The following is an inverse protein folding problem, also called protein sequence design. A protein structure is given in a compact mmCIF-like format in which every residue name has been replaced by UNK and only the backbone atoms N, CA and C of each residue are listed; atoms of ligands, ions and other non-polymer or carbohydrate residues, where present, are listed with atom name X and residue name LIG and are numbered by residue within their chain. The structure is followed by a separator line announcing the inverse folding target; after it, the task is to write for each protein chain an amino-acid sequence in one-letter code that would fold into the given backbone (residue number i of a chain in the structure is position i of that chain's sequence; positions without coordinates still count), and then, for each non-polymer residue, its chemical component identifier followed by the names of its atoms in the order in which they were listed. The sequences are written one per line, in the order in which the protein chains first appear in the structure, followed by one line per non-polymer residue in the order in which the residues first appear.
data_IF_926545888946
#
_entry.id   IF_926545888946
#
_cell.length_a   1.000
_cell.length_b   1.000
_cell.length_c   1.000
_cell.angle_alpha   90.00
_cell.angle_beta   90.00
_cell.angle_gamma   90.00
#
_symmetry.space_group_name_H-M   'P 1'
#
loop_
_entity.id
_entity.type
_entity.pdbx_description
1 polymer ?
#
# COMPACT_ATOMS: atom_id res chain seq x y z
N UNK A 1 18.54 8.77 4.83
CA UNK A 1 17.49 7.64 5.15
C UNK A 1 17.75 6.83 3.40
N UNK A 2 18.19 5.71 3.56
CA UNK A 2 18.98 5.20 2.32
C UNK A 2 18.38 5.12 0.85
N UNK A 3 18.90 5.00 -0.30
CA UNK A 3 18.46 4.89 -1.41
C UNK A 3 17.68 3.80 -1.54
N UNK A 4 15.86 3.95 -1.58
CA UNK A 4 14.73 2.93 -2.40
C UNK A 4 15.00 2.17 -3.89
N UNK A 5 15.86 1.14 -3.57
CA UNK A 5 15.73 0.08 -5.03
C UNK A 5 14.17 -0.04 -5.45
N UNK A 6 14.49 0.03 -6.25
CA UNK A 6 13.14 -0.27 -7.76
C UNK A 6 13.29 -1.45 -7.67
N UNK A 7 11.68 -1.60 -7.49
CA UNK A 7 11.30 -3.49 -7.62
C UNK A 7 10.05 -3.61 -8.05
N UNK A 8 9.96 -4.72 -9.09
CA UNK A 8 8.83 -4.96 -9.47
C UNK A 8 7.29 -5.56 -8.41
N UNK A 9 6.82 -4.45 -8.55
CA UNK A 9 5.44 -5.05 -7.92
C UNK A 9 4.85 -6.82 -7.63
N UNK A 10 5.37 -7.38 -8.22
CA UNK A 10 5.25 -9.11 -8.00
C UNK A 10 6.36 -9.61 -7.12
N UNK A 11 7.19 -8.75 -6.86
CA UNK A 11 8.29 -8.91 -5.60
C UNK A 11 8.18 -7.80 -4.41
N UNK A 12 6.92 -7.07 -4.47
CA UNK A 12 6.34 -6.71 -3.47
C UNK A 12 5.45 -7.73 -2.77
N UNK A 13 5.03 -7.31 -1.82
CA UNK A 13 4.13 -8.51 -0.73
C UNK A 13 2.24 -8.02 -1.30
N UNK A 14 2.27 -6.41 -1.50
CA UNK A 14 1.14 -5.95 -2.34
C UNK A 14 0.09 -5.83 -1.05
N UNK A 15 0.36 -5.88 0.68
CA UNK A 15 -0.78 -5.80 1.44
C UNK A 15 -0.63 -4.39 1.92
N UNK A 16 -0.67 -3.58 1.40
CA UNK A 16 -1.14 -2.36 1.72
C UNK A 16 -1.65 -1.38 0.96
N UNK A 17 -2.66 -0.09 0.89
CA UNK A 17 -3.09 0.81 0.39
C UNK A 17 -3.57 1.74 1.01
N UNK A 18 -3.87 2.82 -0.22
CA UNK A 18 -4.32 3.89 0.77
C UNK A 18 -5.56 4.69 -0.25
N UNK A 19 -6.55 5.26 0.47
CA UNK A 19 -7.19 6.36 -0.06
C UNK A 19 -7.24 6.86 -1.11
N UNK A 20 -8.28 6.92 -2.62
CA UNK A 20 -8.18 7.59 -3.43
C UNK A 20 -8.35 9.36 -3.13
N UNK A 21 -9.55 9.17 -2.19
CA UNK A 21 -9.96 10.76 -1.98
C UNK A 21 -9.24 11.32 -0.81
N UNK A 22 -8.26 12.45 -1.15
CA UNK A 22 -7.10 13.00 -0.55
C UNK A 22 -7.69 13.63 0.72
N UNK A 23 -9.44 14.00 0.86
CA UNK A 23 -9.85 14.73 2.07
C UNK A 23 -10.37 13.50 2.87
N UNK A 24 -9.84 12.08 2.73
CA UNK A 24 -10.07 11.02 3.62
C UNK A 24 -8.78 10.23 3.60
N UNK A 25 -7.62 10.65 4.13
CA UNK A 25 -6.28 10.53 4.14
C UNK A 25 -6.30 8.70 4.93
N UNK A 26 -7.20 7.40 4.36
CA UNK A 26 -6.66 5.95 4.62
C UNK A 26 -5.55 5.84 4.43
N UNK A 27 -4.93 5.14 5.59
CA UNK A 27 -3.47 4.40 5.18
C UNK A 27 -4.48 2.71 5.64
N UNK A 28 -4.33 1.48 4.93
CA UNK A 28 -4.10 -0.22 5.33
C UNK A 28 -3.47 -0.54 5.21
N UNK A 29 -2.90 -1.36 5.91
CA UNK A 29 -1.60 -2.21 6.18
C UNK A 29 -2.40 -3.42 6.42
N UNK A 30 -2.47 -4.53 5.87
CA UNK A 30 -3.19 -5.93 6.15
C UNK A 30 -2.68 -7.15 5.87
N UNK A 31 -3.65 -8.57 6.02
CA UNK A 31 -2.99 -9.61 5.97
C UNK A 31 -3.09 -10.13 4.03
N UNK A 32 -4.03 -9.31 3.63
CA UNK A 32 -4.24 -9.90 2.14
C UNK A 32 -4.08 -8.86 0.98
N UNK A 33 -3.55 -8.97 0.19
CA UNK A 33 -2.69 -8.75 -1.27
C UNK A 33 -3.72 -8.33 -1.83
N UNK A 34 -3.56 -8.10 -3.02
CA UNK A 34 -4.33 -6.99 -4.18
C UNK A 34 -4.78 -8.66 -5.31
N UNK A 35 -4.45 -9.44 -4.96
CA UNK A 35 -4.43 -10.89 -5.64
C UNK A 35 -5.81 -11.71 -5.95
N UNK A 36 -6.79 -11.52 -6.94
CA UNK A 36 -7.95 -12.42 -7.01
C UNK A 36 -8.25 -13.72 -6.18
N UNK A 37 -6.50 -14.41 -6.07
CA UNK A 37 -6.77 -15.58 -5.54
C UNK A 37 -6.91 -15.20 -3.94
N UNK A 38 -6.75 -14.62 -3.33
CA UNK A 38 -6.72 -13.92 -1.51
C UNK A 38 -8.34 -13.44 -1.65
N UNK A 39 -9.22 -13.57 -2.00
CA UNK A 39 -10.74 -13.00 -2.11
C UNK A 39 -11.28 -13.76 -0.81
N UNK A 40 -11.15 -15.54 -1.00
CA UNK A 40 -11.56 -16.35 0.01
C UNK A 40 -10.72 -16.36 0.84
N UNK A 41 -9.51 -16.26 0.98
CA UNK A 41 -8.77 -15.98 2.35
C UNK A 41 -9.28 -15.38 3.60
N UNK A 42 -9.37 -15.89 4.58
CA UNK A 42 -9.59 -14.89 6.28
C UNK A 42 -8.24 -13.90 6.13
N UNK A 43 -8.30 -13.13 6.65
CA UNK A 43 -7.75 -11.75 7.30
C UNK A 43 -8.37 -10.20 7.41
N UNK A 44 -7.28 -9.83 8.09
CA UNK A 44 -8.17 -8.23 8.97
C UNK A 44 -7.10 -7.11 7.81
N UNK A 45 -7.32 -6.27 8.03
CA UNK A 45 -6.70 -4.86 7.87
C UNK A 45 -6.80 -4.13 9.02
N UNK A 46 -5.92 -3.53 9.03
CA UNK A 46 -5.49 -1.66 10.09
C UNK A 46 -5.51 -0.93 9.40
N UNK A 47 -6.81 -0.21 9.80
CA UNK A 47 -6.43 1.50 8.78
C UNK A 47 -6.25 2.74 9.98
N UNK A 48 -5.25 3.78 9.66
CA UNK A 48 -5.26 4.99 9.93
C UNK A 48 -5.48 6.06 9.06
N UNK A 49 -6.12 7.28 9.66
CA UNK A 49 -6.38 8.24 8.84
C UNK A 49 -5.05 9.45 9.18
N UNK A 50 -4.12 9.23 8.43
CA UNK A 50 -3.04 10.17 8.45
C UNK A 50 -2.85 10.99 7.27
N UNK A 51 -2.77 12.20 7.39
CA UNK A 51 -2.59 13.04 6.17
C UNK A 51 -0.92 12.64 5.68
N UNK A 52 0.17 12.47 6.75
CA UNK A 52 1.18 12.14 6.87
C UNK A 52 1.38 10.63 6.25
N UNK A 53 1.04 9.73 6.55
CA UNK A 53 1.36 8.30 6.11
C UNK A 53 0.64 8.70 4.34
N UNK A 54 -0.37 8.83 4.05
CA UNK A 54 -0.84 9.23 2.72
C UNK A 54 -0.29 9.55 2.04
N UNK A 55 0.65 10.28 2.30
CA UNK A 55 1.59 11.54 1.22
C UNK A 55 2.80 10.63 1.04
N UNK A 56 3.42 9.80 2.57
CA UNK A 56 4.57 8.79 2.36
C UNK A 56 4.31 8.10 1.20
N UNK A 57 3.09 7.28 0.83
CA UNK A 57 2.72 6.73 0.01
C UNK A 57 3.18 6.90 -1.59
N UNK A 58 3.57 8.20 -1.45
CA UNK A 58 3.71 8.97 -2.80
C UNK A 58 5.37 8.36 -3.43
N UNK A 59 5.92 8.16 -2.33
CA UNK A 59 7.66 7.80 -2.26
C UNK A 59 7.17 6.12 -3.21
N UNK A 60 6.05 5.12 -2.49
CA UNK A 60 5.95 4.31 -3.11
C UNK A 60 5.40 3.99 -4.88
N UNK A 61 4.32 5.22 -4.93
CA UNK A 61 3.89 5.57 -6.48
C UNK A 61 4.93 5.83 -7.82
N UNK A 62 5.94 6.34 -7.08
CA UNK A 62 7.35 6.87 -7.77
C UNK A 62 8.17 5.88 -8.41
N UNK A 63 7.76 5.06 -7.50
CA UNK A 63 9.30 3.87 -7.59
C UNK A 63 8.35 2.36 -8.12
N UNK A 64 7.36 2.85 -8.53
CA UNK A 64 6.43 1.36 -9.51
C UNK A 64 6.32 1.96 -10.63
N UNK A 65 7.35 2.33 -11.57
CA UNK A 65 8.00 2.61 -12.60
C UNK A 65 8.16 1.06 -13.82
N UNK A 66 8.37 -0.07 -13.08
CA UNK A 66 8.59 -0.93 -13.77
C UNK A 66 7.93 -1.71 -15.29
#
# INVERSE_FOLDING_TARGET
VGSTSEFKYTKDHSKMARSTDPTKPWVCIGDINRMTSQYVRGGGTMCISSSFLWKAFNVIKDENHC
#
